data_IF_688272977380
#
_entry.id   IF_688272977380
#
_cell.length_a   1.000
_cell.length_b   1.000
_cell.length_c   1.000
_cell.angle_alpha   90.00
_cell.angle_beta   90.00
_cell.angle_gamma   90.00
#
_symmetry.space_group_name_H-M   'P 1'
#
loop_
_entity.id
_entity.type
_entity.pdbx_description
1 polymer ?
#
# COMPACT_ATOMS: atom_id res chain seq x y z
N UNK A 1 17.26 40.59 -8.80
CA UNK A 1 17.42 39.11 -9.61
C UNK A 1 15.95 38.47 -9.52
N UNK A 2 15.48 38.30 -10.77
CA UNK A 2 13.88 38.77 -10.57
C UNK A 2 13.51 37.52 -10.14
N UNK A 3 12.32 37.79 -8.91
CA UNK A 3 11.90 36.76 -8.37
C UNK A 3 10.64 36.37 -9.64
N UNK A 4 11.22 34.56 -9.90
CA UNK A 4 10.42 34.06 -11.20
C UNK A 4 8.48 34.34 -10.66
N UNK A 5 7.98 35.17 -10.48
CA UNK A 5 6.73 34.95 -10.77
C UNK A 5 5.59 34.03 -11.86
N UNK A 6 4.99 33.04 -11.78
CA UNK A 6 4.96 32.31 -12.66
C UNK A 6 3.50 31.85 -12.57
N UNK A 7 2.69 31.89 -14.11
CA UNK A 7 1.21 31.56 -14.05
C UNK A 7 1.17 30.34 -14.90
N UNK A 8 0.57 28.92 -14.35
CA UNK A 8 0.87 27.80 -14.72
C UNK A 8 -0.38 27.24 -15.02
N UNK A 9 -1.08 27.15 -16.28
CA UNK A 9 -2.76 27.01 -16.49
C UNK A 9 -2.08 25.20 -17.24
N UNK A 10 -3.15 24.72 -16.86
CA UNK A 10 -3.25 23.02 -16.79
C UNK A 10 -4.67 22.38 -16.78
N UNK A 11 -4.96 21.45 -17.77
CA UNK A 11 -6.36 20.62 -17.86
C UNK A 11 -6.24 19.29 -16.98
N UNK A 12 -6.89 18.85 -16.39
CA UNK A 12 -7.15 17.48 -15.81
C UNK A 12 -8.04 16.97 -16.79
N UNK A 13 -7.55 15.97 -17.80
CA UNK A 13 -8.53 15.44 -18.52
C UNK A 13 -8.92 13.89 -17.65
N UNK A 14 -10.09 13.54 -18.33
CA UNK A 14 -10.47 12.14 -17.75
C UNK A 14 -9.71 11.14 -18.32
N UNK A 15 -8.37 11.33 -19.55
CA UNK A 15 -7.25 10.76 -19.68
C UNK A 15 -6.19 10.37 -18.91
N UNK A 16 -6.11 11.44 -18.07
CA UNK A 16 -4.88 11.71 -17.11
C UNK A 16 -5.57 10.71 -15.90
N UNK A 17 -7.06 10.68 -15.43
CA UNK A 17 -7.57 10.06 -14.29
C UNK A 17 -7.31 9.16 -14.57
N UNK A 18 -7.67 8.31 -15.75
CA UNK A 18 -7.38 6.77 -15.88
C UNK A 18 -6.23 6.59 -15.88
N UNK A 19 -5.66 7.02 -16.44
CA UNK A 19 -3.69 6.42 -16.43
C UNK A 19 -3.44 6.59 -14.20
N UNK A 20 -3.89 7.85 -14.12
CA UNK A 20 -3.93 7.50 -12.14
C UNK A 20 -4.37 6.66 -11.48
N UNK A 21 -6.02 5.96 -11.79
CA UNK A 21 -6.39 5.39 -11.64
C UNK A 21 -5.75 3.57 -11.84
N UNK A 22 -5.11 3.39 -13.00
CA UNK A 22 -4.66 2.17 -13.48
C UNK A 22 -3.34 2.20 -12.64
N UNK A 23 -2.74 3.02 -12.62
CA UNK A 23 -1.12 2.98 -11.59
C UNK A 23 -1.29 3.48 -10.16
N UNK A 24 -2.21 3.62 -10.10
CA UNK A 24 -2.68 3.52 -8.02
C UNK A 24 -3.18 2.14 -8.21
N UNK A 25 -3.79 1.85 -8.73
CA UNK A 25 -4.19 -0.13 -8.74
C UNK A 25 -3.31 -0.92 -8.57
N UNK A 26 -2.24 -0.61 -9.62
CA UNK A 26 -1.32 -1.46 -9.72
C UNK A 26 -0.32 -1.21 -8.69
N UNK A 27 -0.14 -0.04 -8.14
CA UNK A 27 0.57 0.08 -6.66
C UNK A 27 -0.17 -1.26 -5.24
N UNK A 28 -1.24 -0.38 -5.45
CA UNK A 28 -2.24 -0.88 -4.61
C UNK A 28 -2.12 -2.54 -4.44
N UNK A 29 -2.67 -2.96 -5.45
CA UNK A 29 -2.06 -4.58 -5.73
C UNK A 29 -1.19 -5.42 -5.47
N UNK A 30 -0.07 -4.61 -5.84
CA UNK A 30 1.36 -5.08 -5.42
C UNK A 30 1.89 -4.85 -3.40
N UNK A 31 0.95 -4.47 -3.03
CA UNK A 31 0.75 -4.41 -1.97
C UNK A 31 -0.18 -5.51 -1.06
N UNK A 32 -0.91 -5.63 -1.92
CA UNK A 32 -2.15 -6.35 -1.18
C UNK A 32 -1.06 -7.75 -1.79
N UNK A 33 -0.57 -8.10 -2.87
CA UNK A 33 0.36 -9.16 -2.86
C UNK A 33 1.55 -9.70 -1.73
N UNK A 34 2.31 -8.35 -1.96
CA UNK A 34 3.42 -8.90 -0.57
C UNK A 34 2.59 -9.13 0.56
N UNK A 35 1.24 -8.56 1.41
CA UNK A 35 0.93 -8.69 2.12
C UNK A 35 0.36 -10.32 2.25
N UNK A 36 -0.71 -10.96 1.14
CA UNK A 36 -0.69 -12.22 1.35
C UNK A 36 0.45 -13.20 1.30
N UNK A 37 1.43 -12.71 0.37
CA UNK A 37 3.07 -13.30 0.56
C UNK A 37 3.23 -13.74 2.02
N UNK A 38 3.20 -11.94 2.51
CA UNK A 38 3.88 -12.50 3.76
C UNK A 38 3.19 -13.13 4.93
N UNK A 39 1.98 -13.08 4.81
CA UNK A 39 0.90 -13.95 5.34
C UNK A 39 0.70 -15.31 5.36
N UNK A 40 0.97 -15.63 4.02
CA UNK A 40 1.26 -17.14 3.70
C UNK A 40 2.05 -17.56 4.18
N UNK A 41 3.92 -17.12 4.18
CA UNK A 41 4.92 -17.16 4.44
C UNK A 41 4.93 -17.70 6.22
N UNK A 42 3.94 -16.39 6.87
CA UNK A 42 3.49 -17.01 8.72
C UNK A 42 2.99 -17.77 8.87
N UNK A 43 2.24 -18.35 8.00
CA UNK A 43 1.06 -19.05 8.34
C UNK A 43 1.24 -20.58 7.87
N UNK A 44 2.28 -20.85 6.88
CA UNK A 44 2.78 -22.12 6.49
C UNK A 44 3.91 -22.01 7.72
N UNK A 45 5.11 -21.41 8.14
CA UNK A 45 5.84 -21.69 9.02
C UNK A 45 5.33 -21.92 10.55
N UNK A 46 3.94 -21.27 11.06
CA UNK A 46 3.56 -21.42 12.12
C UNK A 46 2.71 -22.65 12.14
N UNK A 47 1.61 -23.51 11.22
CA UNK A 47 1.30 -24.60 10.85
C UNK A 47 2.04 -25.91 11.04
N UNK A 48 3.67 -25.59 11.14
CA UNK A 48 4.22 -27.04 11.64
C UNK A 48 4.36 -26.92 13.10
N UNK A 49 4.63 -25.81 14.01
CA UNK A 49 4.72 -25.83 15.62
C UNK A 49 3.82 -26.86 15.61
N UNK A 50 2.43 -25.80 15.68
CA UNK A 50 0.68 -26.22 15.95
C UNK A 50 0.43 -27.24 15.85
N UNK A 51 0.68 -28.21 14.75
CA UNK A 51 0.59 -29.65 14.36
C UNK A 51 1.83 -30.39 16.02
N UNK A 52 2.52 -30.36 16.34
CA UNK A 52 3.70 -30.77 17.29
C UNK A 52 3.40 -30.37 18.94
N UNK A 53 2.55 -29.10 18.87
CA UNK A 53 2.25 -28.52 20.18
C UNK A 53 1.48 -28.96 20.54
N UNK A 54 -0.35 -29.47 19.82
CA UNK A 54 -1.32 -29.75 20.41
C UNK A 54 -1.18 -31.14 20.84
N UNK A 55 -0.58 -32.04 20.32
CA UNK A 55 -0.17 -33.81 20.71
C UNK A 55 0.47 -33.69 21.89
N UNK A 56 1.18 -32.93 22.06
CA UNK A 56 2.51 -32.95 23.20
C UNK A 56 2.03 -32.02 24.82
N UNK A 57 1.50 -31.05 24.32
CA UNK A 57 -0.09 -30.29 25.36
C UNK A 57 -0.72 -31.53 25.90
N UNK A 58 -1.38 -32.48 24.85
CA UNK A 58 -2.32 -33.30 25.15
C UNK A 58 -1.73 -34.25 26.11
N UNK A 59 -0.30 -34.98 25.91
CA UNK A 59 0.54 -35.31 26.65
C UNK A 59 0.74 -35.20 27.61
N UNK A 60 1.02 -33.78 28.45
CA UNK A 60 1.67 -33.31 29.44
C UNK A 60 0.31 -32.72 30.28
N UNK A 61 -0.93 -32.18 29.53
CA UNK A 61 -2.04 -32.33 30.76
C UNK A 61 -2.65 -33.82 31.23
N UNK A 62 -2.20 -35.48 30.58
CA UNK A 62 -2.04 -36.23 30.85
C UNK A 62 -1.26 -36.54 31.99
N UNK A 63 0.03 -36.27 32.43
CA UNK A 63 0.80 -36.24 33.27
C UNK A 63 0.33 -35.81 34.48
N UNK A 64 0.00 -34.21 34.44
CA UNK A 64 -0.23 -33.04 35.34
C UNK A 64 -1.64 -33.84 36.50
N UNK A 65 -2.52 -34.53 35.58
CA UNK A 65 -4.06 -34.89 36.16
C UNK A 65 -4.10 -36.23 37.12
N UNK A 66 -2.72 -36.85 36.66
CA UNK A 66 -2.53 -38.61 37.27
C UNK A 66 -1.80 -38.75 38.05
N UNK A 67 -0.66 -37.73 38.14
CA UNK A 67 0.38 -37.93 39.59
C UNK A 67 1.49 -38.70 38.70
N UNK A 68 2.81 -38.50 39.09
CA UNK A 68 3.92 -38.85 38.38
C UNK A 68 4.11 -40.29 39.10
N UNK A 69 3.73 -41.24 38.77
CA UNK A 69 4.15 -43.12 39.17
C UNK A 69 4.95 -43.61 38.44
N UNK A 70 5.50 -44.50 38.50
CA UNK A 70 6.48 -45.48 37.45
C UNK A 70 5.40 -45.80 36.44
N UNK A 71 4.16 -45.86 36.81
CA UNK A 71 3.28 -46.37 36.21
C UNK A 71 2.88 -45.18 34.54
N UNK A 72 3.75 -44.07 34.89
CA UNK A 72 3.11 -42.79 34.21
C UNK A 72 4.24 -42.88 33.15
N UNK A 73 5.72 -42.99 33.55
CA UNK A 73 6.76 -43.26 33.25
C UNK A 73 6.66 -44.53 31.59
N UNK A 74 6.12 -45.85 32.27
CA UNK A 74 5.86 -46.63 30.92
C UNK A 74 4.60 -45.99 30.09
N UNK A 75 3.53 -45.96 30.82
CA UNK A 75 2.92 -45.10 29.67
C UNK A 75 3.19 -44.27 28.70
N UNK A 76 4.35 -43.36 29.24
CA UNK A 76 5.09 -42.02 28.39
C UNK A 76 5.79 -42.86 27.64
N UNK A 77 6.75 -44.02 27.69
CA UNK A 77 7.66 -44.92 26.73
C UNK A 77 6.70 -45.13 25.71
N UNK A 78 5.52 -45.94 26.31
CA UNK A 78 4.67 -46.92 25.30
C UNK A 78 4.31 -45.39 24.85
N UNK A 79 3.78 -44.34 25.26
CA UNK A 79 3.02 -43.44 23.84
C UNK A 79 3.66 -42.72 22.84
N UNK A 80 5.40 -42.63 23.51
CA UNK A 80 6.36 -42.11 22.50
C UNK A 80 6.29 -43.26 21.55
N UNK A 81 6.32 -44.40 22.09
CA UNK A 81 6.56 -45.71 21.11
C UNK A 81 5.83 -45.86 20.05
N UNK A 82 4.70 -45.27 20.31
CA UNK A 82 3.36 -45.37 19.10
C UNK A 82 3.44 -44.15 18.57
N UNK A 83 3.47 -42.89 19.10
CA UNK A 83 3.24 -41.66 18.68
C UNK A 83 4.46 -41.65 17.19
N UNK A 84 5.59 -41.88 17.57
CA UNK A 84 6.71 -42.34 16.44
C UNK A 84 6.44 -42.79 15.49
N UNK A 85 5.77 -44.11 14.69
CA UNK A 85 5.40 -44.14 14.01
C UNK A 85 3.71 -44.00 13.19
N UNK A 86 2.86 -43.49 14.51
CA UNK A 86 2.15 -42.85 14.09
C UNK A 86 2.17 -41.41 13.28
N UNK A 87 3.44 -40.69 14.24
CA UNK A 87 3.69 -39.82 12.87
C UNK A 87 4.34 -39.81 11.86
N UNK A 88 5.08 -41.07 11.78
CA UNK A 88 5.39 -41.32 10.31
C UNK A 88 4.93 -41.98 8.94
N UNK A 89 3.66 -42.23 9.20
CA UNK A 89 2.48 -42.64 8.78
C UNK A 89 1.13 -41.33 8.93
N UNK A 90 1.27 -40.44 9.60
CA UNK A 90 0.62 -39.25 9.43
C UNK A 90 1.32 -38.19 8.98
N UNK A 91 2.26 -38.13 8.46
CA UNK A 91 3.51 -36.93 7.51
C UNK A 91 3.02 -36.99 6.36
N UNK A 92 2.16 -38.13 5.74
CA UNK A 92 2.21 -38.14 4.15
C UNK A 92 0.79 -37.35 4.24
N UNK A 93 -0.04 -37.27 4.72
CA UNK A 93 -1.58 -36.95 5.26
C UNK A 93 -1.32 -35.46 5.89
N UNK A 94 -0.72 -34.91 6.44
CA UNK A 94 0.04 -33.54 6.74
C UNK A 94 0.79 -32.48 5.44
N UNK A 95 1.48 -33.51 4.65
CA UNK A 95 1.52 -32.86 2.96
C UNK A 95 0.53 -32.61 2.52
N UNK A 96 -0.39 -34.02 2.27
CA UNK A 96 -1.26 -33.05 1.64
C UNK A 96 -2.56 -32.42 2.31
N UNK A 97 -3.17 -32.28 3.34
CA UNK A 97 -3.31 -31.43 4.24
C UNK A 97 -2.45 -30.22 3.60
N UNK A 98 -1.48 -29.98 3.76
CA UNK A 98 -0.89 -28.66 3.63
C UNK A 98 -0.52 -28.32 2.00
N UNK A 99 -0.98 -28.89 1.36
CA UNK A 99 -1.04 -28.79 -0.55
C UNK A 99 -2.35 -28.74 -0.57
N UNK A 100 -3.76 -28.99 0.01
CA UNK A 100 -4.62 -28.71 -0.42
C UNK A 100 -5.27 -27.30 0.73
N UNK A 101 -4.51 -26.43 1.47
CA UNK A 101 -4.97 -25.97 2.82
C UNK A 101 -4.31 -25.04 1.57
N UNK A 102 -2.67 -25.32 0.73
CA UNK A 102 -2.04 -23.80 0.31
C UNK A 102 -3.01 -23.37 -1.19
N UNK A 103 -3.70 -24.66 -1.46
CA UNK A 103 -4.61 -24.56 -3.14
C UNK A 103 -5.64 -23.67 -2.21
N UNK A 104 -6.23 -23.83 -1.26
CA UNK A 104 -7.86 -23.36 -0.89
C UNK A 104 -7.28 -21.95 -0.46
N UNK A 105 -6.46 -21.56 -0.08
CA UNK A 105 -5.86 -20.50 0.10
C UNK A 105 -5.55 -19.48 -1.43
N UNK A 106 -4.72 -20.02 -2.10
CA UNK A 106 -4.36 -19.72 -3.67
C UNK A 106 -5.82 -19.45 -4.42
N UNK A 107 -6.81 -20.27 -3.93
CA UNK A 107 -8.28 -19.99 -4.68
C UNK A 107 -8.46 -19.04 -4.15
N UNK A 108 -8.75 -18.96 -2.53
CA UNK A 108 -9.77 -17.68 -1.90
C UNK A 108 -9.23 -16.13 -2.17
N UNK A 109 -7.46 -16.20 -2.61
CA UNK A 109 -7.26 -14.98 -3.30
C UNK A 109 -7.58 -14.75 -4.23
N UNK A 110 -7.28 -15.85 -5.38
CA UNK A 110 -7.53 -16.07 -6.56
C UNK A 110 -9.00 -15.35 -6.77
N UNK A 111 -10.20 -15.90 -5.94
CA UNK A 111 -11.32 -15.76 -6.43
C UNK A 111 -11.75 -14.08 -6.03
N UNK A 112 -11.41 -13.35 -4.54
CA UNK A 112 -11.93 -12.15 -4.24
C UNK A 112 -10.83 -11.31 -5.02
N UNK A 113 -9.70 -11.49 -5.49
CA UNK A 113 -8.96 -10.26 -6.34
C UNK A 113 -10.05 -9.72 -7.74
N UNK A 114 -10.65 -10.42 -8.41
CA UNK A 114 -11.36 -9.35 -9.08
C UNK A 114 -12.34 -8.44 -8.99
N UNK A 115 -12.93 -8.78 -7.72
CA UNK A 115 -13.69 -8.04 -7.02
C UNK A 115 -12.78 -7.09 -5.87
N UNK A 116 -11.92 -7.18 -5.35
CA UNK A 116 -11.12 -6.10 -4.59
C UNK A 116 -10.56 -5.34 -5.86
N UNK A 117 -10.13 -5.81 -6.63
CA UNK A 117 -9.84 -4.95 -7.90
C UNK A 117 -10.63 -3.91 -8.52
N UNK A 118 -12.09 -4.64 -8.67
CA UNK A 118 -13.17 -3.88 -9.36
C UNK A 118 -13.41 -2.46 -7.88
N UNK A 119 -13.62 -2.98 -6.43
CA UNK A 119 -13.80 -1.77 -5.64
C UNK A 119 -12.37 -0.88 -5.79
N UNK A 120 -11.74 -1.40 -5.57
CA UNK A 120 -10.12 -0.44 -5.55
C UNK A 120 -10.21 0.66 -6.95
N UNK A 121 -10.60 0.52 -7.94
CA UNK A 121 -10.70 0.99 -8.80
C UNK A 121 -11.63 2.11 -9.24
N UNK A 122 -13.09 1.36 -7.79
CA UNK A 122 -14.45 2.76 -8.41
C UNK A 122 -14.08 3.66 -7.38
N UNK A 123 -13.26 3.28 -5.94
CA UNK A 123 -12.60 3.70 -5.27
C UNK A 123 -11.94 5.09 -5.52
N UNK A 124 -10.74 4.61 -6.21
CA UNK A 124 -10.06 5.40 -7.13
C UNK A 124 -10.23 6.55 -7.94
N UNK A 125 -11.38 5.60 -9.12
CA UNK A 125 -12.05 6.36 -9.80
C UNK A 125 -12.93 7.60 -9.01
N UNK A 126 -13.73 7.72 -8.28
CA UNK A 126 -14.01 8.54 -7.43
C UNK A 126 -14.20 9.46 -6.23
N UNK A 127 -12.23 8.78 -6.10
CA UNK A 127 -11.72 9.90 -5.47
C UNK A 127 -10.61 10.94 -6.89
N UNK A 128 -10.36 10.60 -7.63
CA UNK A 128 -9.95 10.88 -8.89
C UNK A 128 -10.94 12.18 -9.67
N UNK A 129 -11.71 11.50 -10.08
CA UNK A 129 -13.16 12.36 -10.65
C UNK A 129 -13.11 13.52 -10.10
N UNK A 130 -13.21 14.05 -9.10
CA UNK A 130 -13.46 15.63 -8.70
C UNK A 130 -12.12 16.20 -8.84
N UNK A 131 -10.69 15.76 -9.01
CA UNK A 131 -10.05 16.11 -9.55
C UNK A 131 -9.82 16.65 -10.93
N UNK A 132 -11.01 16.39 -12.03
CA UNK A 132 -10.62 16.32 -12.86
C UNK A 132 -11.09 18.13 -13.70
N UNK A 133 -10.84 18.79 -14.35
CA UNK A 133 -10.88 20.50 -14.33
C UNK A 133 -9.62 21.13 -14.94
N UNK A 134 -10.59 22.59 -14.96
CA UNK A 134 -9.06 23.80 -15.08
C UNK A 134 -8.32 24.15 -13.88
N UNK A 135 -7.25 24.07 -13.97
CA UNK A 135 -5.88 24.60 -13.03
C UNK A 135 -5.64 25.27 -13.81
N UNK A 136 -5.45 27.06 -12.62
CA UNK A 136 -4.47 27.96 -12.51
C UNK A 136 -3.59 27.43 -11.27
N UNK A 137 -2.36 27.40 -11.52
CA UNK A 137 -1.27 27.52 -10.22
C UNK A 137 -0.75 28.92 -10.33
N UNK A 138 -1.01 29.57 -9.51
CA UNK A 138 0.21 30.76 -9.48
C UNK A 138 1.34 30.31 -8.62
N UNK A 139 2.55 31.02 -8.65
CA UNK A 139 3.21 31.20 -8.26
C UNK A 139 4.24 32.34 -7.55
N UNK A 140 4.84 32.46 -6.53
CA UNK A 140 5.31 33.59 -6.23
C UNK A 140 6.93 33.27 -5.12
N UNK A 141 7.78 33.94 -4.40
CA UNK A 141 8.38 33.91 -3.76
C UNK A 141 8.02 33.56 -2.23
N UNK A 142 6.70 33.42 -1.67
CA UNK A 142 6.15 33.39 -0.76
C UNK A 142 5.60 32.25 -0.85
N UNK A 143 4.91 31.94 -1.73
CA UNK A 143 4.26 30.61 -1.92
C UNK A 143 3.54 30.20 -2.96
N UNK A 144 2.96 29.18 -3.35
CA UNK A 144 1.58 29.15 -4.37
C UNK A 144 -0.06 28.66 -3.98
N UNK A 145 -0.48 29.98 -5.19
CA UNK A 145 -1.91 29.51 -4.94
C UNK A 145 -2.47 28.64 -6.29
N UNK A 146 -3.40 27.78 -5.65
CA UNK A 146 -4.07 26.77 -6.78
C UNK A 146 -5.47 27.42 -6.67
N UNK A 147 -5.89 27.86 -8.28
CA UNK A 147 -7.42 28.12 -8.20
C UNK A 147 -7.76 27.31 -9.36
N UNK A 148 -8.75 26.62 -8.76
CA UNK A 148 -10.08 25.85 -9.89
C UNK A 148 -11.11 26.44 -10.24
N UNK A 149 -11.65 26.29 -11.18
CA UNK A 149 -12.71 26.91 -12.08
C UNK A 149 -13.74 26.43 -10.78
N UNK A 150 -14.97 27.66 -10.36
CA UNK A 150 -15.93 27.36 -9.37
C UNK A 150 -15.47 27.09 -7.93
N UNK A 151 -14.23 26.90 -8.16
CA UNK A 151 -13.74 26.77 -6.19
C UNK A 151 -13.06 28.70 -5.74
N UNK A 152 -12.78 28.42 -4.70
CA UNK A 152 -12.09 29.59 -3.78
C UNK A 152 -10.48 29.16 -3.99
N UNK A 153 -9.89 30.06 -4.29
CA UNK A 153 -8.10 29.45 -4.08
C UNK A 153 -7.80 29.15 -3.12
N UNK A 154 -6.94 28.22 -3.26
CA UNK A 154 -6.11 27.37 -2.09
C UNK A 154 -4.70 27.88 -2.29
N UNK A 155 -4.01 28.58 -0.85
CA UNK A 155 -3.03 29.19 -0.87
C UNK A 155 -2.08 28.15 -0.32
N UNK A 156 -1.09 28.05 -0.67
CA UNK A 156 0.02 27.23 0.00
C UNK A 156 1.50 28.08 0.27
N UNK A 157 1.38 27.84 1.23
CA UNK A 157 3.13 28.62 1.80
C UNK A 157 4.30 27.93 1.62
N UNK A 158 5.45 28.08 1.00
CA UNK A 158 6.69 26.66 0.67
C UNK A 158 7.27 26.66 2.23
N UNK A 159 7.01 26.89 3.13
CA UNK A 159 7.38 26.59 4.76
C UNK A 159 6.37 25.42 4.99
N UNK A 160 5.16 25.42 4.29
CA UNK A 160 4.24 24.78 4.74
C UNK A 160 4.16 23.14 4.01
N UNK A 161 5.36 23.06 3.14
CA UNK A 161 5.33 22.27 2.27
C UNK A 161 6.05 20.55 2.89
N UNK A 162 5.62 20.04 3.25
CA UNK A 162 6.39 18.88 3.64
C UNK A 162 6.41 17.76 2.84
N UNK A 163 5.47 17.30 1.88
CA UNK A 163 6.05 16.32 0.96
C UNK A 163 6.06 16.96 -0.74
N UNK A 164 6.99 16.77 -1.17
CA UNK A 164 7.28 17.59 -2.70
C UNK A 164 7.65 16.11 -3.12
N UNK A 165 7.17 15.18 -4.30
CA UNK A 165 7.61 13.89 -5.22
C UNK A 165 7.05 14.40 -6.24
N UNK A 166 7.89 13.80 -7.61
CA UNK A 166 8.97 13.96 -8.81
C UNK A 166 8.26 12.85 -9.08
N UNK A 167 7.23 12.57 -10.07
CA UNK A 167 7.49 11.35 -10.70
C UNK A 167 7.25 11.70 -12.62
N UNK A 168 7.34 11.07 -13.65
CA UNK A 168 7.73 11.10 -14.96
C UNK A 168 6.40 11.92 -15.81
N UNK A 169 5.39 11.79 -15.03
CA UNK A 169 4.00 12.50 -15.72
C UNK A 169 3.60 13.59 -14.96
N UNK A 170 4.19 13.83 -13.50
CA UNK A 170 3.52 14.91 -12.55
C UNK A 170 4.51 15.04 -11.45
N UNK A 171 4.16 16.03 -10.93
CA UNK A 171 4.98 16.79 -9.51
C UNK A 171 3.66 17.15 -8.51
N UNK A 172 3.51 16.17 -7.58
CA UNK A 172 2.90 16.05 -6.20
C UNK A 172 3.24 16.85 -5.08
N UNK A 173 2.96 17.85 -5.04
CA UNK A 173 3.38 18.97 -3.50
C UNK A 173 1.77 18.82 -2.53
N UNK A 174 2.65 18.48 -1.69
CA UNK A 174 1.59 18.68 -0.29
C UNK A 174 1.95 19.46 1.06
N UNK A 175 1.01 20.08 1.44
CA UNK A 175 1.32 20.53 2.70
C UNK A 175 1.30 19.81 4.34
N UNK A 176 1.18 19.77 5.10
CA UNK A 176 0.98 19.17 6.53
C UNK A 176 -0.19 18.91 6.84
N UNK A 177 -1.23 19.88 6.75
CA UNK A 177 -2.61 19.30 6.42
C UNK A 177 -2.81 18.37 5.47
N UNK A 178 -2.53 18.97 4.23
CA UNK A 178 -3.10 17.85 3.02
C UNK A 178 -2.40 16.77 3.10
N UNK A 179 -1.27 16.26 3.81
CA UNK A 179 -0.19 15.45 3.28
C UNK A 179 -0.90 14.09 4.82
N UNK A 180 -1.38 14.61 5.99
CA UNK A 180 -2.53 14.06 7.32
C UNK A 180 -3.62 13.70 6.55
N UNK A 181 -4.33 14.22 5.67
CA UNK A 181 -5.61 14.01 5.36
C UNK A 181 -5.04 12.72 4.14
N UNK A 182 -4.12 12.66 3.45
CA UNK A 182 -3.70 12.09 2.25
C UNK A 182 -3.58 12.27 1.03
N UNK A 183 -4.05 13.57 0.71
CA UNK A 183 -4.45 14.71 -0.08
C UNK A 183 -2.87 15.38 -0.55
N UNK A 184 -3.05 15.41 -1.95
CA UNK A 184 -1.89 16.44 -2.37
C UNK A 184 -2.60 17.29 -3.50
N UNK A 185 -1.88 18.41 -4.21
CA UNK A 185 -1.91 18.56 -5.40
C UNK A 185 -0.97 17.76 -6.56
N UNK A 186 -1.58 18.09 -6.98
CA UNK A 186 -1.30 17.02 -8.61
C UNK A 186 -0.96 17.71 -9.92
N UNK A 187 0.18 18.24 -10.04
CA UNK A 187 0.94 19.37 -11.08
C UNK A 187 1.09 18.49 -12.26
N UNK A 188 0.03 18.55 -13.74
CA UNK A 188 0.76 17.55 -15.21
C UNK A 188 2.07 18.00 -14.99
N UNK A 189 3.09 17.86 -15.72
CA UNK A 189 4.40 18.01 -16.48
C UNK A 189 4.18 18.07 -18.05
N UNK A 190 3.23 17.78 -18.76
CA UNK A 190 2.91 18.37 -19.69
C UNK A 190 1.26 18.83 -19.74
N UNK A 191 1.15 19.69 -20.24
CA UNK A 191 -0.65 20.32 -20.63
C UNK A 191 -0.40 20.08 -22.38
N UNK A 192 -1.61 20.67 -22.84
CA UNK A 192 -2.13 21.55 -23.75
C UNK A 192 -2.94 22.95 -23.74
N UNK A 193 -2.82 23.11 -22.51
CA UNK A 193 -3.70 24.64 -22.38
C UNK A 193 -2.80 25.37 -22.07
N UNK A 194 -1.15 25.34 -22.23
CA UNK A 194 -0.36 26.47 -23.00
C UNK A 194 0.57 26.24 -23.24
N UNK A 195 1.59 26.89 -24.00
CA UNK A 195 2.51 26.48 -25.04
C UNK A 195 3.62 25.79 -24.09
N UNK A 196 4.40 24.50 -24.50
CA UNK A 196 5.06 23.77 -23.89
C UNK A 196 6.07 23.92 -23.28
N UNK A 197 6.72 25.25 -24.37
CA UNK A 197 8.01 25.63 -24.25
C UNK A 197 7.69 26.20 -22.27
N UNK A 198 6.73 27.73 -22.69
CA UNK A 198 6.56 28.54 -21.53
C UNK A 198 6.40 27.45 -19.96
N UNK A 199 5.14 26.69 -20.51
CA UNK A 199 4.88 25.94 -19.70
C UNK A 199 6.41 24.83 -18.92
N UNK A 200 7.21 23.76 -19.48
CA UNK A 200 8.20 23.17 -19.01
C UNK A 200 9.63 24.91 -18.15
N UNK A 201 9.47 25.65 -18.47
CA UNK A 201 10.54 26.54 -18.08
C UNK A 201 9.90 27.24 -16.37
N UNK A 202 8.72 27.15 -16.67
CA UNK A 202 7.61 27.49 -15.29
C UNK A 202 8.03 26.84 -14.83
N UNK A 203 7.54 25.46 -15.11
CA UNK A 203 7.38 24.31 -14.08
C UNK A 203 9.25 24.15 -13.66
N UNK A 204 9.91 24.10 -14.15
CA UNK A 204 11.64 24.15 -13.64
C UNK A 204 11.57 25.24 -12.65
N UNK A 205 11.11 26.51 -12.57
CA UNK A 205 11.03 27.80 -11.71
C UNK A 205 10.51 26.97 -10.16
N UNK A 206 8.87 26.72 -10.48
CA UNK A 206 8.41 26.02 -9.70
C UNK A 206 8.98 24.70 -8.99
N UNK A 207 9.78 24.12 -9.87
CA UNK A 207 10.53 22.78 -9.39
C UNK A 207 11.61 23.29 -8.12
N UNK A 208 12.17 24.53 -8.78
CA UNK A 208 13.57 25.24 -7.60
C UNK A 208 12.72 25.54 -6.21
N UNK A 209 11.66 26.14 -6.81
CA UNK A 209 10.81 26.81 -5.17
C UNK A 209 10.82 25.62 -4.34
N UNK A 210 10.02 24.41 -4.57
CA UNK A 210 9.50 23.20 -3.56
C UNK A 210 11.05 22.36 -3.40
N UNK A 211 11.82 22.93 -3.84
CA UNK A 211 12.91 22.01 -3.41
C UNK A 211 13.85 22.43 -2.47
N UNK A 212 13.89 23.54 -2.54
CA UNK A 212 14.54 24.79 -1.89
C UNK A 212 13.83 24.89 -0.79
N UNK A 213 12.59 24.90 -0.28
CA UNK A 213 11.18 24.53 0.47
C UNK A 213 12.00 23.57 1.84
N UNK A 214 11.85 22.17 1.81
CA UNK A 214 12.44 21.70 2.17
C UNK A 214 14.21 21.87 2.87
N UNK A 215 14.75 22.35 2.04
CA UNK A 215 16.45 22.28 2.56
C UNK A 215 16.51 23.65 3.57
N UNK A 216 15.32 24.01 4.28
CA UNK A 216 14.83 24.96 5.15
C UNK A 216 14.28 25.08 6.41
N UNK A 217 13.88 23.78 6.85
CA UNK A 217 13.36 23.12 7.66
C UNK A 217 14.27 22.06 8.65
#
# INVERSE_FOLDING_TARGET
MSDACGELRYTITAAHTRRWVDEALEGEMRRDDALAERLGGMQQRAVLPMLVLVPACGAGWLLIHRGATLETGITLALAALLLVPAWHLARPFATRLRNTMARQQAHGTASGRPLNRALARLTLTLRFKPLQGEYRVQFDAQGMQVVRAGQRPASLRWDEVVHVRETDAFLVVACATLHRRGQAYWIPKHTEAMDPVAYRQRMDGLLRHCRAAPAMA
#
